data_IF_765036764472
#
_entry.id   IF_765036764472
#
_cell.length_a   1.000
_cell.length_b   1.000
_cell.length_c   1.000
_cell.angle_alpha   90.00
_cell.angle_beta   90.00
_cell.angle_gamma   90.00
#
_symmetry.space_group_name_H-M   'P 1'
#
loop_
_entity.id
_entity.type
_entity.pdbx_description
1 polymer ?
#
# COMPACT_ATOMS: atom_id res chain seq x y z
N UNK A 1 37.96 28.46 41.53
CA UNK A 1 38.54 27.27 40.59
C UNK A 1 37.87 25.75 40.93
N UNK A 2 36.54 25.46 40.42
CA UNK A 2 36.32 24.12 40.74
C UNK A 2 36.95 22.66 40.23
N UNK A 3 37.85 22.41 40.37
CA UNK A 3 38.88 21.04 39.16
C UNK A 3 38.09 20.22 40.01
N UNK A 4 36.94 19.46 38.84
CA UNK A 4 36.60 18.17 38.64
C UNK A 4 37.74 16.45 39.08
N UNK A 5 37.54 15.71 40.58
CA UNK A 5 38.43 15.27 40.16
C UNK A 5 38.72 13.24 39.43
N UNK A 6 39.83 13.42 38.97
CA UNK A 6 39.94 12.61 38.01
C UNK A 6 38.96 11.58 38.11
N UNK A 7 38.38 10.66 38.81
CA UNK A 7 37.83 9.90 38.77
C UNK A 7 36.14 10.20 38.00
N UNK A 8 36.16 11.50 38.45
CA UNK A 8 34.83 12.13 37.98
C UNK A 8 34.92 12.39 35.95
N UNK A 9 36.39 12.60 35.57
CA UNK A 9 36.38 12.56 34.36
C UNK A 9 36.12 11.26 33.46
N UNK A 10 36.49 10.34 34.33
CA UNK A 10 36.72 8.72 33.58
C UNK A 10 35.22 8.58 33.51
N UNK A 11 34.52 8.69 34.42
CA UNK A 11 33.11 8.20 34.91
C UNK A 11 32.23 9.15 33.67
N UNK A 12 32.65 10.31 33.71
CA UNK A 12 31.87 10.90 32.30
C UNK A 12 31.88 10.22 31.09
N UNK A 13 33.49 9.80 30.56
CA UNK A 13 33.87 9.71 28.78
C UNK A 13 33.20 8.15 29.08
N UNK A 14 33.17 7.20 29.90
CA UNK A 14 32.45 5.78 29.44
C UNK A 14 30.82 6.07 29.63
N UNK A 15 29.81 6.91 30.19
CA UNK A 15 29.05 7.42 30.22
C UNK A 15 28.82 7.90 28.66
N UNK A 16 29.50 8.86 28.40
CA UNK A 16 29.54 9.47 26.76
C UNK A 16 29.74 8.23 25.53
N UNK A 17 30.68 7.91 26.00
CA UNK A 17 30.83 6.52 24.58
C UNK A 17 29.68 5.12 24.91
N UNK A 18 29.09 5.04 26.14
CA UNK A 18 28.15 4.16 26.11
C UNK A 18 26.53 4.86 25.23
N UNK A 19 26.62 6.22 25.44
CA UNK A 19 25.27 6.40 24.73
C UNK A 19 25.64 6.90 23.17
N UNK A 20 26.64 7.08 23.17
CA UNK A 20 27.36 7.34 21.29
C UNK A 20 27.02 5.98 20.72
N UNK A 21 27.35 5.17 21.53
CA UNK A 21 27.50 3.74 20.69
C UNK A 21 26.10 2.98 20.74
N UNK A 22 25.07 3.70 21.64
CA UNK A 22 23.53 3.09 21.90
C UNK A 22 22.75 3.69 20.33
N UNK A 23 23.44 5.33 19.76
CA UNK A 23 22.50 6.21 19.09
C UNK A 23 22.97 5.77 17.87
N UNK A 24 24.47 4.95 17.93
CA UNK A 24 25.10 4.60 16.51
C UNK A 24 24.44 3.14 16.13
N UNK A 25 24.09 2.56 17.27
CA UNK A 25 23.28 1.30 16.43
C UNK A 25 21.71 1.58 16.29
N UNK A 26 21.19 2.19 16.95
CA UNK A 26 19.90 2.89 16.97
C UNK A 26 19.72 3.11 15.18
N UNK A 27 20.45 4.46 14.65
CA UNK A 27 20.43 4.84 13.92
C UNK A 27 21.02 3.43 12.61
N UNK A 28 21.81 3.34 12.87
CA UNK A 28 22.27 1.93 11.84
C UNK A 28 20.89 0.59 11.99
N UNK A 29 20.52 0.63 12.61
CA UNK A 29 19.01 -0.52 12.39
C UNK A 29 18.12 0.29 11.71
N UNK A 30 17.97 1.47 12.06
CA UNK A 30 16.48 2.12 11.40
C UNK A 30 17.05 2.58 9.86
N UNK A 31 18.36 2.63 9.21
CA UNK A 31 19.12 2.67 8.20
C UNK A 31 18.85 0.80 7.26
N UNK A 32 18.89 0.03 8.06
CA UNK A 32 18.83 -1.31 7.54
C UNK A 32 17.30 -1.66 7.43
N UNK A 33 16.82 -1.16 8.55
CA UNK A 33 15.05 -1.20 8.28
C UNK A 33 14.55 -0.71 7.51
N UNK A 34 14.83 0.74 7.04
CA UNK A 34 14.52 1.51 5.86
C UNK A 34 14.95 0.56 4.56
N UNK A 35 16.09 -0.23 4.20
CA UNK A 35 16.42 -0.35 3.04
C UNK A 35 16.05 -2.07 2.43
N UNK A 36 15.92 -2.49 4.11
CA UNK A 36 15.06 -3.89 3.75
C UNK A 36 13.60 -3.60 3.04
N UNK A 37 13.22 -2.55 4.25
CA UNK A 37 11.94 -2.57 3.38
C UNK A 37 11.30 -1.78 2.18
N UNK A 38 12.52 -1.10 2.00
CA UNK A 38 12.77 -0.13 0.49
C UNK A 38 12.92 -1.60 -0.54
N UNK A 39 13.69 -2.34 -0.56
CA UNK A 39 13.99 -3.55 -1.04
C UNK A 39 12.95 -4.22 -1.83
N UNK A 40 11.76 -4.90 -0.83
CA UNK A 40 11.43 -5.57 -0.92
C UNK A 40 9.80 -5.32 -1.44
N UNK A 41 9.59 -3.90 -2.17
CA UNK A 41 8.97 -3.48 -2.75
C UNK A 41 8.77 -3.34 -4.26
N UNK A 42 8.26 -3.93 -4.73
CA UNK A 42 8.70 -4.31 -6.46
C UNK A 42 8.27 -2.57 -6.77
N UNK A 43 9.46 -2.98 -8.02
CA UNK A 43 8.94 -1.60 -8.51
C UNK A 43 7.41 -0.97 -9.45
N UNK A 44 6.30 -2.47 -8.99
CA UNK A 44 5.35 -2.06 -9.46
C UNK A 44 4.56 -1.26 -8.18
N UNK A 45 4.69 -2.19 -7.45
CA UNK A 45 4.27 -1.87 -5.57
C UNK A 45 4.77 0.02 -5.62
N UNK A 46 5.46 0.31 -6.03
CA UNK A 46 6.10 1.37 -6.03
C UNK A 46 5.64 2.70 -6.49
N UNK A 47 5.50 1.87 -8.02
CA UNK A 47 4.21 3.12 -8.89
C UNK A 47 3.11 2.88 -8.78
N UNK A 48 2.22 2.10 -7.85
CA UNK A 48 0.96 2.17 -6.98
C UNK A 48 0.83 3.06 -5.94
N UNK A 49 1.68 2.94 -5.04
CA UNK A 49 1.89 4.03 -4.14
C UNK A 49 2.11 5.63 -4.39
N UNK A 50 2.85 5.64 -5.52
CA UNK A 50 3.29 7.29 -5.66
C UNK A 50 1.91 7.42 -6.68
N UNK A 51 1.31 6.25 -7.27
CA UNK A 51 -0.25 7.42 -8.08
C UNK A 51 -1.10 7.28 -7.50
N UNK A 52 -1.70 6.31 -6.34
CA UNK A 52 -2.10 6.16 -5.50
C UNK A 52 -3.41 4.93 -6.31
N UNK A 53 -2.51 4.31 -7.07
CA UNK A 53 -3.05 3.04 -7.25
C UNK A 53 -3.18 1.97 -6.73
N UNK A 54 -4.73 1.20 -6.80
CA UNK A 54 -5.14 0.35 -6.06
C UNK A 54 -5.29 -1.62 -6.68
N UNK A 55 -4.06 -1.78 -7.22
CA UNK A 55 -3.89 -3.05 -8.21
C UNK A 55 -4.78 -3.91 -7.68
N UNK A 56 -5.53 -4.94 -8.69
CA UNK A 56 -5.82 -6.24 -8.21
C UNK A 56 -4.50 -7.23 -8.33
N UNK A 57 -4.79 -7.98 -7.43
CA UNK A 57 -3.50 -8.92 -6.94
C UNK A 57 -4.20 -10.39 -7.67
N UNK A 58 -5.44 -10.57 -8.18
CA UNK A 58 -6.37 -11.94 -8.49
C UNK A 58 -5.28 -12.93 -9.21
N UNK A 59 -5.07 -14.01 -8.98
CA UNK A 59 -4.47 -15.00 -10.30
C UNK A 59 -5.64 -15.45 -11.44
N UNK A 60 -4.77 -15.63 -12.31
CA UNK A 60 -5.68 -15.70 -13.49
C UNK A 60 -6.49 -16.74 -13.95
N UNK A 61 -6.99 -18.21 -13.07
CA UNK A 61 -7.92 -18.87 -12.58
C UNK A 61 -8.93 -18.33 -11.99
N UNK A 62 -8.57 -16.99 -11.01
CA UNK A 62 -10.17 -16.61 -10.33
C UNK A 62 -11.05 -15.74 -11.11
N UNK A 63 -10.20 -15.04 -12.07
CA UNK A 63 -10.64 -13.93 -13.10
C UNK A 63 -12.05 -14.57 -13.93
N UNK A 64 -13.10 -13.79 -13.55
CA UNK A 64 -14.54 -14.21 -14.36
C UNK A 64 -14.13 -13.67 -16.13
N UNK A 65 -15.47 -14.52 -16.69
CA UNK A 65 -15.46 -14.08 -17.50
C UNK A 65 -15.93 -12.57 -18.04
N UNK A 66 -15.35 -12.54 -19.18
CA UNK A 66 -15.85 -11.02 -19.73
C UNK A 66 -17.48 -10.52 -19.26
N UNK A 67 -18.23 -11.12 -19.80
CA UNK A 67 -19.92 -11.24 -19.72
C UNK A 67 -20.08 -11.20 -18.40
N UNK A 68 -19.73 -12.01 -17.50
CA UNK A 68 -19.76 -11.90 -16.29
C UNK A 68 -19.02 -9.96 -15.56
N UNK A 69 -18.27 -10.15 -16.12
CA UNK A 69 -17.37 -8.83 -15.36
C UNK A 69 -18.10 -7.76 -16.28
N UNK A 70 -19.15 -7.40 -17.55
CA UNK A 70 -19.89 -6.89 -17.90
C UNK A 70 -21.23 -6.43 -17.17
N UNK A 71 -21.70 -7.33 -17.15
CA UNK A 71 -23.10 -7.81 -16.15
C UNK A 71 -22.87 -6.87 -14.09
N UNK A 72 -21.33 -7.28 -13.71
CA UNK A 72 -21.33 -6.65 -12.71
C UNK A 72 -20.93 -5.03 -12.50
N UNK A 73 -20.65 -4.75 -13.89
CA UNK A 73 -19.82 -3.23 -14.04
C UNK A 73 -20.93 -2.32 -14.24
N UNK A 74 -22.26 -2.90 -15.14
CA UNK A 74 -23.21 -2.68 -15.21
C UNK A 74 -24.33 -2.62 -13.71
N UNK A 75 -23.91 -3.26 -12.77
CA UNK A 75 -24.87 -3.31 -11.11
C UNK A 75 -23.89 -2.59 -10.71
N UNK A 76 -22.67 -1.94 -10.65
CA UNK A 76 -21.57 -1.27 -9.98
C UNK A 76 -22.33 -0.01 -9.45
N UNK A 77 -22.47 0.33 -8.09
CA UNK A 77 -22.61 1.91 -7.65
C UNK A 77 -22.45 2.84 -8.46
N UNK A 78 -23.13 3.99 -9.12
CA UNK A 78 -22.63 5.05 -9.11
C UNK A 78 -22.10 5.79 -7.91
N UNK A 79 -20.69 6.35 -8.67
CA UNK A 79 -19.88 7.35 -7.64
C UNK A 79 -19.53 8.30 -8.44
N UNK A 80 -19.75 9.48 -7.72
CA UNK A 80 -19.56 10.60 -8.31
C UNK A 80 -17.56 10.40 -8.74
N UNK A 81 -17.37 11.46 -10.16
CA UNK A 81 -15.94 11.66 -10.37
C UNK A 81 -15.41 10.42 -10.45
N UNK A 82 -16.33 9.07 -10.98
CA UNK A 82 -15.57 7.73 -11.19
C UNK A 82 -16.20 7.53 -12.08
N UNK A 83 -14.99 6.84 -12.79
CA UNK A 83 -15.51 5.77 -14.25
C UNK A 83 -15.34 4.17 -14.19
N UNK A 84 -16.39 3.41 -14.36
CA UNK A 84 -16.23 1.67 -14.29
C UNK A 84 -16.11 1.29 -15.18
N UNK A 85 -15.08 0.61 -15.27
CA UNK A 85 -14.67 0.17 -17.13
C UNK A 85 -14.64 -1.38 -16.61
N UNK A 86 -14.61 -2.04 -17.75
CA UNK A 86 -14.24 -3.66 -17.84
C UNK A 86 -13.05 -3.63 -18.41
N UNK A 87 -12.05 -3.98 -17.85
CA UNK A 87 -10.55 -4.51 -18.49
C UNK A 87 -10.39 -6.02 -18.68
N UNK A 88 -9.81 -6.42 -20.05
CA UNK A 88 -9.85 -7.92 -19.74
C UNK A 88 -8.19 -8.09 -19.01
N UNK A 89 -8.19 -9.28 -18.80
CA UNK A 89 -7.16 -9.97 -17.95
C UNK A 89 -7.17 -11.37 -17.61
N UNK A 90 -6.14 -12.06 -18.16
CA UNK A 90 -5.54 -13.13 -18.08
C UNK A 90 -6.42 -14.24 -19.01
N UNK A 91 -7.51 -13.84 -20.62
CA UNK A 91 -8.58 -14.03 -21.21
C UNK A 91 -9.93 -14.09 -20.46
N UNK A 92 -10.16 -13.35 -19.30
CA UNK A 92 -11.40 -12.99 -18.67
C UNK A 92 -11.23 -11.35 -18.92
N UNK A 93 -12.01 -10.78 -17.94
CA UNK A 93 -12.09 -9.53 -17.31
C UNK A 93 -12.22 -9.27 -16.14
N UNK A 94 -11.75 -8.45 -15.54
CA UNK A 94 -11.66 -7.49 -14.23
C UNK A 94 -12.89 -6.03 -14.52
N UNK A 95 -13.03 -6.06 -13.13
CA UNK A 95 -13.58 -4.16 -13.29
C UNK A 95 -12.50 -3.30 -12.72
N UNK A 96 -12.20 -2.20 -13.33
CA UNK A 96 -11.51 -1.30 -12.99
C UNK A 96 -12.40 -0.08 -12.72
N UNK A 97 -12.05 0.70 -11.52
CA UNK A 97 -12.54 2.25 -10.91
C UNK A 97 -11.58 3.35 -11.52
N UNK A 98 -11.76 3.87 -12.52
CA UNK A 98 -11.18 5.53 -12.76
C UNK A 98 -11.49 6.44 -12.01
N UNK A 99 -10.56 7.02 -11.16
CA UNK A 99 -10.97 8.33 -10.31
C UNK A 99 -9.57 9.53 -10.65
N UNK A 100 -9.98 10.63 -10.12
CA UNK A 100 -8.74 12.17 -10.27
C UNK A 100 -8.38 12.32 -8.85
N UNK A 101 -8.62 12.01 -8.02
CA UNK A 101 -7.92 12.09 -6.40
C UNK A 101 -8.43 11.27 -5.49
N UNK A 102 -8.10 11.35 -4.29
CA UNK A 102 -7.93 10.27 -3.02
C UNK A 102 -8.97 10.38 -2.22
N UNK A 103 -9.57 11.89 -2.26
CA UNK A 103 -11.05 11.54 -1.46
C UNK A 103 -12.42 10.73 -2.26
N UNK A 104 -11.92 10.45 -3.83
CA UNK A 104 -12.72 9.96 -4.47
C UNK A 104 -12.70 8.28 -4.49
N UNK A 105 -11.21 8.29 -4.38
CA UNK A 105 -10.36 6.90 -3.91
C UNK A 105 -11.17 6.40 -2.79
N UNK A 106 -11.02 7.21 -1.48
CA UNK A 106 -12.03 6.79 -0.45
C UNK A 106 -13.35 6.34 -0.02
N UNK A 107 -14.12 7.64 -1.05
CA UNK A 107 -15.16 6.87 -1.25
C UNK A 107 -15.51 5.52 -2.01
N UNK A 108 -14.94 5.24 -3.55
CA UNK A 108 -14.86 4.12 -3.61
C UNK A 108 -14.36 3.09 -2.83
N UNK A 109 -13.50 3.01 -1.74
CA UNK A 109 -13.22 1.58 -1.19
C UNK A 109 -14.89 2.25 -0.01
N UNK A 110 -15.02 3.09 0.88
CA UNK A 110 -16.27 3.01 1.12
C UNK A 110 -17.23 2.10 0.81
N UNK A 111 -17.64 2.06 -0.58
CA UNK A 111 -18.84 1.91 -1.41
C UNK A 111 -18.22 0.10 -1.30
N UNK A 112 -17.62 -0.09 -1.85
CA UNK A 112 -16.74 -1.59 -1.73
C UNK A 112 -16.39 -2.33 -0.12
N UNK A 113 -16.27 -1.56 0.63
CA UNK A 113 -16.05 -1.99 1.95
C UNK A 113 -17.97 -2.62 2.51
N UNK A 114 -19.07 -2.05 1.83
CA UNK A 114 -20.48 -1.83 2.76
C UNK A 114 -21.01 -2.73 1.56
N UNK A 115 -20.43 -2.55 0.44
CA UNK A 115 -21.40 -3.50 -0.67
C UNK A 115 -20.27 -4.76 -0.93
N UNK A 116 -19.04 -4.58 -1.66
CA UNK A 116 -18.27 -5.71 -1.99
C UNK A 116 -17.08 -6.40 -0.83
N UNK A 117 -16.44 -6.97 -1.18
CA UNK A 117 -15.05 -7.67 0.14
C UNK A 117 -13.93 -7.24 -0.36
N UNK A 118 -12.71 -7.08 0.79
CA UNK A 118 -11.64 -7.32 0.74
C UNK A 118 -10.93 -8.52 0.79
N UNK A 119 -10.18 -9.33 -0.22
CA UNK A 119 -9.40 -10.38 -0.08
C UNK A 119 -7.70 -10.14 0.10
N UNK A 120 -6.97 -10.49 0.69
CA UNK A 120 -5.83 -10.29 1.29
C UNK A 120 -5.17 -10.35 0.37
N UNK A 121 -4.80 -11.00 -0.77
CA UNK A 121 -4.26 -11.78 -1.39
C UNK A 121 -4.54 -11.31 -2.92
N UNK A 122 -5.54 -10.72 -3.19
CA UNK A 122 -6.00 -10.97 -4.36
C UNK A 122 -6.91 -9.57 -4.91
N UNK A 123 -6.91 -8.35 -3.25
CA UNK A 123 -7.50 -7.21 -3.36
C UNK A 123 -8.92 -6.87 -3.08
N UNK A 124 -9.62 -5.94 -4.15
CA UNK A 124 -10.89 -5.33 -3.88
C UNK A 124 -11.82 -6.53 -4.71
N UNK A 125 -13.07 -6.80 -4.46
CA UNK A 125 -14.13 -7.55 -5.08
C UNK A 125 -15.25 -7.06 -4.99
N UNK A 126 -15.78 -7.06 -6.12
CA UNK A 126 -17.34 -6.70 -6.10
C UNK A 126 -17.79 -7.82 -7.15
N UNK A 127 -19.19 -8.42 -6.35
CA UNK A 127 -20.03 -9.84 -6.10
C UNK A 127 -19.17 -10.62 -6.20
N UNK A 128 -18.44 -11.22 -7.79
CA UNK A 128 -17.44 -12.45 -7.78
C UNK A 128 -16.15 -11.89 -8.87
N UNK A 129 -16.45 -10.63 -9.03
CA UNK A 129 -15.37 -9.79 -10.08
C UNK A 129 -14.42 -8.94 -9.37
N UNK A 130 -12.93 -9.27 -9.50
CA UNK A 130 -11.96 -8.73 -8.89
C UNK A 130 -12.54 -7.09 -9.27
N UNK A 131 -11.54 -6.32 -8.24
CA UNK A 131 -11.97 -4.53 -8.95
C UNK A 131 -10.12 -4.14 -8.39
N UNK A 132 -10.04 -3.48 -9.35
CA UNK A 132 -8.64 -2.41 -9.03
C UNK A 132 -8.94 -0.97 -9.39
N UNK A 133 -8.46 0.02 -8.58
CA UNK A 133 -8.39 0.95 -8.43
C UNK A 133 -7.58 2.01 -9.39
N UNK A 134 -7.54 2.80 -10.29
CA UNK A 134 -6.93 3.78 -10.75
C UNK A 134 -6.98 5.09 -10.76
N UNK A 135 -5.95 5.75 -10.32
CA UNK A 135 -5.63 7.11 -10.77
C UNK A 135 -5.29 7.52 -12.03
N UNK A 136 -5.77 8.66 -12.78
CA UNK A 136 -5.76 8.94 -14.23
C UNK A 136 -5.95 10.81 -14.22
#
# INVERSE_FOLDING_TARGET
>A
MTGLSPEAVIARRRLVRGIAIAVGSGLAALIVAAFVCGRVISSFTVQDVVFDNVPSKVHCDEVPSRQVAERAAAEFPAIDDADVLVVDRCGGAIIEVQYGDTTTRERIEDVLDETGHWDRESGWWWESVPVQLRNV
#
